data_IF_174894645156
#
_entry.id   IF_174894645156
#
_cell.length_a   1.000
_cell.length_b   1.000
_cell.length_c   1.000
_cell.angle_alpha   90.00
_cell.angle_beta   90.00
_cell.angle_gamma   90.00
#
_symmetry.space_group_name_H-M   'P 1'
#
loop_
_entity.id
_entity.type
_entity.pdbx_description
1 polymer ?
#
# COMPACT_ATOMS: atom_id res chain seq x y z
N UNK A 1 -23.78 11.15 -31.29
CA UNK A 1 -24.00 10.83 -29.69
C UNK A 1 -22.32 11.03 -29.13
N UNK A 2 -22.81 12.27 -27.85
CA UNK A 2 -21.09 12.11 -27.58
C UNK A 2 -21.27 11.24 -26.34
N UNK A 3 -19.59 10.35 -26.85
CA UNK A 3 -18.90 9.08 -25.70
C UNK A 3 -18.91 9.66 -24.39
N UNK A 4 -19.20 10.71 -24.13
CA UNK A 4 -18.31 11.15 -22.69
C UNK A 4 -19.76 10.48 -21.48
N UNK A 5 -20.70 10.27 -21.94
CA UNK A 5 -21.27 9.49 -20.78
C UNK A 5 -21.32 8.43 -20.54
N UNK A 6 -21.05 8.55 -18.80
CA UNK A 6 -21.14 7.49 -17.35
C UNK A 6 -19.89 6.93 -17.15
N UNK A 7 -18.50 7.68 -17.12
CA UNK A 7 -18.04 7.12 -15.69
C UNK A 7 -18.82 7.43 -14.26
N UNK A 8 -19.00 6.37 -13.96
CA UNK A 8 -20.20 6.39 -12.53
C UNK A 8 -19.05 7.19 -11.48
N UNK A 9 -18.42 8.37 -11.14
CA UNK A 9 -17.63 9.06 -9.71
C UNK A 9 -18.06 8.46 -9.00
N UNK A 10 -17.37 7.26 -8.60
CA UNK A 10 -17.34 7.10 -7.24
C UNK A 10 -17.01 7.55 -6.07
N UNK A 11 -17.51 7.49 -4.92
CA UNK A 11 -16.94 8.41 -3.46
C UNK A 11 -15.18 8.29 -4.44
N UNK A 12 -14.66 9.77 -3.77
CA UNK A 12 -13.43 10.14 -3.85
C UNK A 12 -12.56 8.76 -2.87
N UNK A 13 -11.37 8.17 -3.21
CA UNK A 13 -10.52 7.13 -2.35
C UNK A 13 -10.26 7.92 -1.17
N UNK A 14 -10.24 7.51 -0.12
CA UNK A 14 -9.43 8.39 1.13
C UNK A 14 -7.99 8.56 0.87
N UNK A 15 -7.52 7.24 0.41
CA UNK A 15 -5.98 7.42 -0.29
C UNK A 15 -5.84 7.49 -1.43
N UNK A 16 -4.96 8.41 -2.57
CA UNK A 16 -4.75 8.67 -3.56
C UNK A 16 -3.83 7.47 -4.10
N UNK A 17 -3.69 7.11 -5.33
CA UNK A 17 -2.88 6.24 -5.68
C UNK A 17 -1.65 6.32 -5.93
N UNK A 18 -0.84 7.57 -5.74
CA UNK A 18 0.31 8.40 -5.45
C UNK A 18 1.29 7.98 -3.90
N UNK A 19 -0.23 8.23 -2.73
CA UNK A 19 0.17 8.37 -1.47
C UNK A 19 0.17 6.64 -1.58
N UNK A 20 -0.76 5.71 -1.57
CA UNK A 20 -0.49 4.66 -1.25
C UNK A 20 0.98 4.15 -2.08
N UNK A 21 1.26 3.97 -3.19
CA UNK A 21 2.22 3.87 -3.73
C UNK A 21 3.78 4.13 -3.10
N UNK A 22 3.63 5.60 -2.24
CA UNK A 22 4.83 5.70 -1.51
C UNK A 22 4.96 4.89 -0.26
N UNK A 23 3.38 4.30 0.20
CA UNK A 23 3.45 3.39 1.52
C UNK A 23 4.04 1.99 1.03
N UNK A 24 3.58 1.56 -0.10
CA UNK A 24 4.44 0.31 -0.45
C UNK A 24 5.74 0.99 -0.38
N UNK A 25 6.31 1.34 -0.76
CA UNK A 25 7.32 1.59 -0.73
C UNK A 25 8.35 1.80 0.62
N UNK A 26 7.61 1.96 1.75
CA UNK A 26 7.92 2.25 2.89
C UNK A 26 7.40 0.74 3.63
N UNK A 27 6.95 -0.43 3.21
CA UNK A 27 6.72 -1.77 3.70
C UNK A 27 8.26 -1.89 2.81
N UNK A 28 8.12 -2.07 1.82
CA UNK A 28 9.25 -2.66 1.12
C UNK A 28 10.96 -1.84 1.71
N UNK A 29 10.93 -1.00 1.76
CA UNK A 29 12.21 -0.49 2.92
C UNK A 29 12.24 -0.83 4.11
N UNK A 30 11.45 -1.64 4.69
CA UNK A 30 10.96 -1.92 6.25
C UNK A 30 11.10 -0.92 6.70
N UNK A 31 10.43 -0.01 6.42
CA UNK A 31 10.14 1.00 7.30
C UNK A 31 8.83 1.03 8.41
N UNK A 32 7.80 -0.02 7.00
CA UNK A 32 6.70 -0.21 7.80
C UNK A 32 6.39 -1.80 7.84
N UNK A 33 6.18 -2.56 8.69
CA UNK A 33 6.21 -3.91 8.91
C UNK A 33 4.67 -4.31 8.07
N UNK A 34 3.45 -3.85 8.66
CA UNK A 34 2.76 -4.18 7.94
C UNK A 34 1.37 -3.15 7.62
N UNK A 35 -0.03 -3.57 7.37
CA UNK A 35 -1.00 -2.19 6.88
C UNK A 35 -1.41 -1.64 8.58
N UNK A 36 -1.45 -2.39 9.26
CA UNK A 36 -1.34 -1.55 10.79
C UNK A 36 -0.23 -0.78 10.96
N UNK A 37 0.79 -1.21 10.90
CA UNK A 37 2.08 0.30 10.84
C UNK A 37 2.15 0.78 10.23
N UNK A 38 1.81 0.89 8.85
CA UNK A 38 1.11 2.11 7.76
C UNK A 38 0.25 2.69 8.08
N UNK A 39 -0.69 2.15 8.55
CA UNK A 39 -1.75 3.23 8.98
C UNK A 39 -0.83 4.12 10.23
N UNK A 40 -0.56 3.48 11.16
CA UNK A 40 0.19 4.45 11.99
C UNK A 40 0.97 5.43 11.70
N UNK A 41 1.89 4.91 10.93
CA UNK A 41 3.05 6.04 10.08
C UNK A 41 2.57 7.28 9.34
N UNK A 42 1.96 6.79 8.36
CA UNK A 42 1.16 7.34 7.21
C UNK A 42 -0.04 7.89 6.72
N UNK A 43 -0.81 7.09 7.37
CA UNK A 43 -2.31 7.39 7.06
C UNK A 43 -2.97 6.89 8.25
N UNK A 44 -3.03 7.89 9.31
CA UNK A 44 -3.84 7.87 10.58
C UNK A 44 -5.33 8.15 10.85
N UNK A 45 -5.86 8.93 10.13
CA UNK A 45 -7.33 8.92 9.93
C UNK A 45 -7.81 8.40 8.66
N UNK A 46 -7.28 7.34 8.02
CA UNK A 46 -7.49 6.18 7.44
C UNK A 46 -7.87 4.59 7.71
N UNK A 47 -9.22 4.10 8.06
CA UNK A 47 -9.27 3.02 8.57
C UNK A 47 -8.93 2.08 8.25
N UNK A 48 -7.71 1.12 8.99
CA UNK A 48 -7.28 -0.09 8.81
C UNK A 48 -7.82 -1.23 7.44
N UNK A 49 -9.20 -1.00 7.80
CA UNK A 49 -9.41 -1.69 6.51
C UNK A 49 -9.56 -1.52 5.02
N UNK A 50 -9.50 0.05 5.28
CA UNK A 50 -9.35 0.46 3.81
C UNK A 50 -7.90 0.27 3.54
N UNK A 51 -6.80 0.40 4.33
CA UNK A 51 -5.44 0.21 3.81
C UNK A 51 -5.72 -1.18 3.43
N UNK A 52 -5.93 -1.98 4.27
CA UNK A 52 -5.99 -3.82 3.78
C UNK A 52 -6.23 -3.81 2.39
N UNK A 53 -7.80 -3.22 1.65
CA UNK A 53 -7.88 -3.43 0.62
C UNK A 53 -7.16 -2.75 -0.40
N UNK A 54 -6.67 -1.78 -0.25
CA UNK A 54 -5.25 -1.00 -1.11
C UNK A 54 -4.18 -1.97 -1.28
N UNK A 55 -3.50 -2.22 -0.35
CA UNK A 55 -2.68 -3.69 -0.16
C UNK A 55 -2.91 -4.32 -0.94
N UNK A 56 -4.07 -5.15 -0.94
CA UNK A 56 -4.57 -6.19 -1.60
C UNK A 56 -4.47 -5.85 -3.32
N UNK A 57 -5.18 -4.84 -3.68
CA UNK A 57 -5.30 -4.43 -4.73
C UNK A 57 -4.22 -4.03 -5.75
N UNK A 58 -2.87 -3.71 -4.83
CA UNK A 58 -1.23 -3.87 -5.18
C UNK A 58 -1.04 -5.04 -4.77
N UNK A 59 -1.76 -6.28 -5.09
CA UNK A 59 -1.15 -7.59 -4.87
C UNK A 59 -0.41 -8.07 -3.41
N UNK A 60 -0.45 -7.10 -2.45
CA UNK A 60 0.07 -7.19 -1.04
C UNK A 60 -0.82 -8.04 -0.18
N UNK A 61 -1.02 -9.36 0.22
CA UNK A 61 -1.95 -10.11 0.84
C UNK A 61 -1.68 -10.95 1.61
N UNK A 62 -2.20 -10.82 2.75
CA UNK A 62 -2.20 -11.77 4.08
C UNK A 62 -0.71 -11.46 5.37
N UNK A 63 -1.08 -10.44 6.01
CA UNK A 63 -0.27 -10.05 6.91
C UNK A 63 1.59 -9.77 6.33
N UNK A 64 1.37 -8.44 5.70
CA UNK A 64 2.82 -7.95 5.08
C UNK A 64 3.52 -7.81 6.12
N UNK A 65 4.79 -8.52 5.64
CA UNK A 65 6.26 -8.50 6.02
C UNK A 65 7.51 -8.03 4.88
N UNK A 66 8.54 -7.37 5.00
CA UNK A 66 9.33 -7.09 3.70
C UNK A 66 10.30 -6.28 4.75
N UNK A 67 11.57 -7.16 5.34
CA UNK A 67 12.72 -7.40 5.29
C UNK A 67 13.21 -8.18 5.98
N UNK A 68 13.96 -9.54 5.53
CA UNK A 68 14.89 -9.70 5.98
C UNK A 68 16.29 -10.29 5.32
N UNK A 69 17.49 -10.23 6.25
CA UNK A 69 18.68 -9.58 5.36
C UNK A 69 19.51 -10.42 4.30
N UNK A 70 20.48 -9.94 4.16
CA UNK A 70 21.72 -10.82 3.01
C UNK A 70 21.77 -12.07 3.84
N UNK A 71 22.12 -13.01 2.46
CA UNK A 71 22.97 -14.21 2.73
C UNK A 71 24.63 -13.56 1.88
N UNK A 72 25.65 -13.15 2.88
CA UNK A 72 26.71 -13.18 2.45
C UNK A 72 27.48 -14.23 2.82
N UNK A 73 26.94 -14.72 1.23
CA UNK A 73 27.72 -16.33 0.63
C UNK A 73 29.14 -15.49 0.14
N UNK A 74 29.91 -15.23 1.07
CA UNK A 74 31.44 -15.57 0.56
C UNK A 74 32.48 -14.65 -0.73
N UNK A 75 32.90 -13.61 -1.02
CA UNK A 75 33.97 -13.42 -1.25
C UNK A 75 34.68 -14.73 -2.31
N UNK A 76 34.66 -15.18 -3.11
CA UNK A 76 34.80 -16.18 -4.22
C UNK A 76 35.34 -15.55 -5.65
#
# INVERSE_FOLDING_TARGET
GDPSKHKKRGRPSRISELEMRAGIQDIDAGRATDGADLQAQRFPDVPQRTIRRHLRKHGLLGYVRRKKPALDARKV
#
